data_IF_619614327336
#
_entry.id   IF_619614327336
#
_cell.length_a   1.000
_cell.length_b   1.000
_cell.length_c   1.000
_cell.angle_alpha   90.00
_cell.angle_beta   90.00
_cell.angle_gamma   90.00
#
_symmetry.space_group_name_H-M   'P 1'
#
loop_
_entity.id
_entity.type
_entity.pdbx_description
1 polymer ?
#
# COMPACT_ATOMS: atom_id res chain seq x y z
N UNK A 1 -41.40 -49.98 20.27
CA UNK A 1 -41.15 -51.33 20.36
C UNK A 1 -41.67 -52.60 19.84
N UNK A 2 -41.52 -52.35 17.98
CA UNK A 2 -42.04 -53.52 17.45
C UNK A 2 -41.13 -54.64 16.88
N UNK A 3 -39.87 -54.78 17.18
CA UNK A 3 -39.21 -55.49 16.90
C UNK A 3 -38.62 -56.87 17.64
N UNK A 4 -39.78 -56.83 18.57
CA UNK A 4 -39.53 -57.99 20.06
C UNK A 4 -40.85 -59.04 19.52
N UNK A 5 -41.74 -58.95 18.28
CA UNK A 5 -42.72 -60.33 17.62
C UNK A 5 -41.43 -61.27 16.68
N UNK A 6 -40.38 -60.77 16.02
CA UNK A 6 -39.79 -61.46 15.49
C UNK A 6 -38.13 -61.84 16.04
N UNK A 7 -38.12 -62.67 16.84
CA UNK A 7 -36.23 -62.72 16.82
C UNK A 7 -36.17 -63.49 15.57
N UNK A 8 -34.83 -62.41 15.46
CA UNK A 8 -33.57 -62.73 14.97
C UNK A 8 -32.67 -64.29 15.06
N UNK A 9 -33.55 -65.26 15.00
CA UNK A 9 -32.77 -66.64 15.09
C UNK A 9 -31.26 -67.15 14.53
N UNK A 10 -31.39 -66.16 13.24
CA UNK A 10 -30.38 -67.12 12.40
C UNK A 10 -29.90 -66.15 11.40
N UNK A 11 -29.34 -64.94 12.37
CA UNK A 11 -28.89 -64.12 11.72
C UNK A 11 -27.10 -63.82 12.38
N UNK A 12 -26.39 -64.24 11.15
CA UNK A 12 -24.95 -64.35 12.08
C UNK A 12 -24.23 -62.93 12.06
N UNK A 13 -24.20 -62.31 13.16
CA UNK A 13 -23.30 -61.49 13.60
C UNK A 13 -21.78 -61.50 13.13
N UNK A 14 -22.11 -60.40 12.11
CA UNK A 14 -20.69 -60.20 11.79
C UNK A 14 -19.55 -59.75 13.13
N UNK A 15 -18.16 -60.03 13.10
CA UNK A 15 -16.83 -59.97 13.30
C UNK A 15 -17.11 -58.13 13.64
N UNK A 16 -17.11 -57.43 15.16
CA UNK A 16 -17.40 -56.32 15.27
C UNK A 16 -16.02 -55.57 14.53
N UNK A 17 -16.29 -54.36 13.59
CA UNK A 17 -15.23 -53.50 13.17
C UNK A 17 -15.59 -52.36 13.37
N UNK A 18 -14.51 -51.87 14.32
CA UNK A 18 -14.25 -50.73 15.02
C UNK A 18 -14.72 -49.20 14.05
N UNK A 19 -15.35 -48.71 13.90
CA UNK A 19 -15.71 -47.56 12.44
C UNK A 19 -14.73 -45.88 12.82
N UNK A 20 -14.56 -46.08 14.00
CA UNK A 20 -13.80 -44.62 14.88
C UNK A 20 -13.09 -45.08 15.47
N UNK A 21 -11.60 -44.82 14.90
CA UNK A 21 -10.52 -44.63 16.37
C UNK A 21 -9.89 -43.69 16.81
N UNK A 22 -10.25 -43.57 17.94
CA UNK A 22 -9.67 -42.55 18.49
C UNK A 22 -8.33 -41.79 17.85
N UNK A 23 -8.61 -40.46 17.71
CA UNK A 23 -7.26 -39.66 17.43
C UNK A 23 -6.71 -39.04 17.91
N UNK A 24 -5.45 -39.65 17.93
CA UNK A 24 -4.13 -39.40 18.87
C UNK A 24 -3.65 -37.94 18.39
N UNK A 25 -3.16 -37.26 19.61
CA UNK A 25 -2.69 -35.79 19.51
C UNK A 25 -1.70 -35.70 18.68
N UNK A 26 -0.83 -36.31 18.29
CA UNK A 26 0.06 -36.01 17.27
C UNK A 26 -0.52 -36.23 15.88
N UNK A 27 -1.74 -36.74 15.44
CA UNK A 27 -2.20 -36.84 14.67
C UNK A 27 -2.93 -35.39 14.35
N UNK A 28 -3.62 -34.64 15.57
CA UNK A 28 -4.34 -33.28 15.22
C UNK A 28 -3.02 -32.25 14.99
N UNK A 29 -1.79 -32.45 15.54
CA UNK A 29 -0.80 -31.50 15.58
C UNK A 29 -0.46 -31.75 13.85
N UNK A 30 -0.02 -32.87 13.72
CA UNK A 30 0.29 -33.00 12.01
C UNK A 30 -0.60 -32.63 10.76
N UNK A 31 -1.78 -32.39 11.49
CA UNK A 31 -3.17 -31.52 10.74
C UNK A 31 -3.23 -30.01 10.44
N UNK A 32 -2.85 -29.56 11.72
CA UNK A 32 -2.73 -28.54 12.06
C UNK A 32 -1.78 -28.13 11.03
N UNK A 33 -0.29 -28.76 11.70
CA UNK A 33 1.00 -28.25 10.87
C UNK A 33 1.08 -28.23 9.23
N UNK A 34 0.10 -29.74 8.87
CA UNK A 34 0.09 -29.39 7.50
C UNK A 34 -1.11 -28.03 6.69
N UNK A 35 -2.35 -27.82 7.57
CA UNK A 35 -3.20 -27.05 7.23
C UNK A 35 -2.07 -25.71 7.49
N UNK A 36 -1.64 -25.54 8.16
CA UNK A 36 -0.97 -23.75 8.37
C UNK A 36 0.41 -23.92 7.31
N UNK A 37 0.74 -25.51 6.82
CA UNK A 37 1.61 -25.33 5.45
C UNK A 37 0.82 -24.98 4.70
N UNK A 38 -0.11 -25.29 3.90
CA UNK A 38 -1.59 -25.05 2.89
C UNK A 38 -1.71 -23.76 2.74
N UNK A 39 -2.01 -23.06 4.31
CA UNK A 39 -2.57 -21.72 4.15
C UNK A 39 -1.26 -20.66 3.86
N UNK A 40 -0.27 -21.27 4.02
CA UNK A 40 1.19 -20.58 3.80
C UNK A 40 1.28 -20.49 2.32
N UNK A 41 0.87 -21.69 1.33
CA UNK A 41 1.31 -21.77 0.34
C UNK A 41 0.33 -21.08 -0.85
N UNK A 42 -1.35 -21.24 -0.08
CA UNK A 42 -2.22 -20.40 -1.44
C UNK A 42 -2.16 -19.39 -1.57
N UNK A 43 -1.11 -18.15 -0.93
CA UNK A 43 -1.34 -16.67 -1.04
C UNK A 43 0.06 -16.53 -1.94
N UNK A 44 0.45 -17.15 -2.71
CA UNK A 44 1.67 -16.52 -3.96
C UNK A 44 0.95 -16.53 -5.48
N UNK A 45 0.37 -15.95 -5.97
CA UNK A 45 0.23 -15.60 -7.07
C UNK A 45 1.84 -14.65 -7.10
N UNK A 46 2.81 -14.95 -7.99
CA UNK A 46 3.91 -14.50 -7.55
C UNK A 46 3.46 -13.10 -8.61
N UNK A 47 3.53 -11.87 -8.11
CA UNK A 47 3.57 -10.39 -8.31
C UNK A 47 4.32 -10.26 -10.26
N UNK A 48 3.70 -10.11 -11.02
CA UNK A 48 4.86 -9.98 -12.17
C UNK A 48 4.70 -8.10 -12.22
N UNK A 49 5.10 -7.47 -12.77
CA UNK A 49 5.50 -6.08 -12.70
C UNK A 49 6.08 -5.41 -11.72
N UNK A 50 6.03 -3.96 -11.35
CA UNK A 50 6.45 -3.09 -10.17
C UNK A 50 6.57 -3.71 -9.08
N UNK A 51 5.12 -4.42 -8.82
CA UNK A 51 5.03 -4.98 -7.51
C UNK A 51 5.54 -6.45 -6.88
N UNK A 52 6.74 -6.90 -8.30
CA UNK A 52 7.84 -7.92 -8.04
C UNK A 52 8.98 -7.00 -7.40
N UNK A 53 9.63 -5.68 -7.74
CA UNK A 53 10.62 -4.98 -7.76
C UNK A 53 9.88 -4.22 -6.28
N UNK A 54 9.06 -3.94 -5.79
CA UNK A 54 8.96 -2.93 -4.70
C UNK A 54 7.90 -3.72 -4.34
N UNK A 55 7.57 -4.58 -3.44
CA UNK A 55 6.16 -5.38 -2.64
C UNK A 55 5.74 -4.44 -1.47
N UNK A 56 4.33 -4.99 -1.44
CA UNK A 56 3.18 -4.19 -0.27
C UNK A 56 4.00 -4.05 0.84
N UNK A 57 4.29 -2.78 1.31
CA UNK A 57 4.31 -2.61 2.91
C UNK A 57 3.89 -3.93 3.74
N UNK A 58 4.21 -4.05 5.23
CA UNK A 58 3.08 -4.34 6.05
C UNK A 58 1.67 -3.05 6.37
N UNK A 59 1.03 -3.68 6.56
CA UNK A 59 -0.14 -3.18 6.60
C UNK A 59 -0.46 -2.29 8.08
N UNK A 60 -0.53 -0.69 7.87
CA UNK A 60 -0.94 0.06 8.94
C UNK A 60 -2.21 0.19 9.24
N UNK A 61 -2.23 1.09 10.81
CA UNK A 61 -3.09 1.59 11.29
C UNK A 61 -4.10 2.90 10.44
N UNK A 62 -5.19 2.79 10.47
CA UNK A 62 -6.01 3.98 9.52
C UNK A 62 -4.75 5.73 10.16
N UNK A 63 -4.91 5.26 12.00
CA UNK A 63 -4.25 6.86 12.96
C UNK A 63 -3.16 6.80 12.27
N UNK A 64 -1.79 5.77 11.41
CA UNK A 64 -0.84 6.48 10.94
C UNK A 64 -0.92 6.94 9.79
N UNK A 65 -2.21 6.58 9.03
CA UNK A 65 -2.38 7.04 7.69
C UNK A 65 -3.22 8.62 8.24
N UNK A 66 -3.67 8.82 8.87
CA UNK A 66 -4.47 10.14 9.21
C UNK A 66 -3.55 11.43 9.89
N UNK A 67 -2.22 10.78 10.46
CA UNK A 67 -1.00 11.57 10.58
C UNK A 67 -0.29 12.63 9.69
N UNK A 68 -0.83 11.80 8.64
CA UNK A 68 -0.09 12.75 7.55
C UNK A 68 -1.08 13.34 6.93
N UNK A 69 -0.39 14.91 6.45
CA UNK A 69 -1.69 15.95 6.56
C UNK A 69 -1.33 15.97 4.60
N UNK A 70 -2.13 15.03 3.85
CA UNK A 70 -1.52 14.94 2.13
C UNK A 70 -2.62 16.47 1.88
N UNK A 71 -2.35 17.54 1.43
CA UNK A 71 -2.80 18.24 0.90
C UNK A 71 -3.00 18.55 -0.83
N UNK A 72 -3.78 19.16 -1.83
CA UNK A 72 -3.89 19.56 -2.57
C UNK A 72 -3.37 20.61 -2.98
N UNK A 73 -2.05 21.45 -3.80
CA UNK A 73 -1.67 22.35 -3.92
C UNK A 73 -1.55 22.69 -5.12
N UNK A 74 -1.00 24.12 -5.56
CA UNK A 74 -0.88 24.77 -7.21
C UNK A 74 0.60 25.04 -6.80
N UNK A 75 0.71 24.53 -8.20
CA UNK A 75 2.36 24.85 -8.54
C UNK A 75 2.80 26.39 -9.16
N UNK A 76 2.90 27.43 -8.61
CA UNK A 76 2.89 28.61 -9.12
C UNK A 76 4.17 29.22 -9.14
N UNK A 77 5.29 28.34 -9.03
CA UNK A 77 6.38 28.29 -9.46
C UNK A 77 7.26 27.03 -9.63
N UNK A 78 7.68 27.04 -10.76
CA UNK A 78 9.25 26.07 -11.30
C UNK A 78 10.71 26.73 -11.44
N UNK A 79 11.62 26.33 -10.39
CA UNK A 79 12.61 26.74 -11.41
C UNK A 79 13.49 25.67 -11.01
N UNK A 80 14.86 24.94 -11.73
CA UNK A 80 15.55 24.24 -11.20
C UNK A 80 16.78 25.08 -10.41
N UNK A 81 17.18 24.10 -9.96
CA UNK A 81 18.20 24.81 -8.42
C UNK A 81 19.64 24.56 -9.36
N UNK A 82 20.63 25.49 -9.05
CA UNK A 82 21.48 25.46 -9.45
C UNK A 82 22.54 24.66 -8.65
N UNK A 83 23.19 23.74 -9.43
CA UNK A 83 24.12 22.67 -8.63
C UNK A 83 23.68 21.21 -8.31
N UNK A 84 22.33 20.88 -8.66
CA UNK A 84 20.86 19.62 -8.25
C UNK A 84 20.75 19.47 -9.92
N UNK A 85 21.72 17.78 -10.51
CA UNK A 85 21.12 17.80 -11.71
C UNK A 85 19.84 17.06 -11.65
N UNK A 86 18.97 16.53 -10.60
CA UNK A 86 18.18 16.06 -10.40
C UNK A 86 16.69 16.67 -9.64
N UNK A 87 16.85 17.90 -9.34
CA UNK A 87 16.09 18.45 -8.04
C UNK A 87 15.65 19.87 -9.15
N UNK A 88 13.92 20.13 -8.72
CA UNK A 88 13.11 21.42 -9.20
C UNK A 88 13.04 21.87 -7.89
N UNK A 89 13.40 23.51 -7.40
CA UNK A 89 12.76 24.03 -6.76
C UNK A 89 11.03 24.14 -6.73
N UNK A 90 10.43 23.64 -6.05
CA UNK A 90 8.52 24.28 -6.82
C UNK A 90 7.84 25.12 -5.18
N UNK A 91 7.40 26.16 -5.96
CA UNK A 91 6.62 27.19 -5.20
C UNK A 91 5.02 26.77 -5.29
N UNK A 92 4.50 26.28 -4.17
CA UNK A 92 3.24 25.86 -4.18
C UNK A 92 2.38 26.43 -3.11
N UNK A 93 1.12 26.43 -3.87
CA UNK A 93 0.07 27.27 -2.88
C UNK A 93 -0.87 26.26 -2.85
N UNK A 94 -1.36 26.73 -1.55
CA UNK A 94 -2.71 26.16 -0.94
C UNK A 94 -3.57 27.19 -0.45
N UNK A 95 -3.51 27.74 -1.57
CA UNK A 95 -5.19 28.65 -1.35
C UNK A 95 -4.80 29.90 -0.75
N UNK A 96 -3.88 29.79 0.34
CA UNK A 96 -3.77 30.81 1.25
C UNK A 96 -2.20 31.06 2.17
N UNK A 97 -1.69 29.82 1.63
CA UNK A 97 -0.44 29.78 2.10
C UNK A 97 0.15 29.26 0.79
N UNK A 98 1.89 29.30 0.31
CA UNK A 98 2.75 29.08 -0.17
C UNK A 98 4.01 28.63 0.32
N UNK A 99 4.36 27.45 -0.17
CA UNK A 99 5.22 26.49 0.38
C UNK A 99 6.44 26.25 -0.83
N UNK A 100 7.83 26.29 0.34
CA UNK A 100 9.02 25.90 -0.91
C UNK A 100 9.03 24.48 -0.71
N UNK A 101 9.42 23.82 -1.82
CA UNK A 101 9.36 22.19 -1.82
C UNK A 101 10.59 22.09 -2.91
N UNK A 102 11.42 20.85 -2.44
CA UNK A 102 12.73 20.77 -3.32
C UNK A 102 11.91 19.20 -4.03
N UNK A 103 11.75 19.00 -5.23
CA UNK A 103 11.45 17.54 -6.07
C UNK A 103 12.09 17.24 -6.77
N UNK A 104 12.60 15.83 -7.08
CA UNK A 104 13.81 15.06 -7.50
C UNK A 104 12.68 14.61 -9.17
N UNK A 105 12.08 15.50 -9.75
CA UNK A 105 11.55 15.74 -11.10
C UNK A 105 11.72 15.87 -12.19
N UNK A 106 13.39 16.03 -11.94
CA UNK A 106 13.56 17.55 -13.39
C UNK A 106 13.98 16.58 -14.53
N UNK A 107 14.60 15.29 -14.33
CA UNK A 107 14.57 14.27 -15.19
C UNK A 107 13.30 14.22 -16.37
N UNK A 108 12.21 14.17 -15.81
CA UNK A 108 11.01 13.71 -16.21
C UNK A 108 9.90 15.13 -16.27
N UNK A 109 10.18 15.99 -16.09
CA UNK A 109 9.76 17.51 -16.37
C UNK A 109 9.90 18.55 -16.72
N UNK A 110 9.81 19.44 -17.15
CA UNK A 110 10.16 20.73 -17.51
C UNK A 110 10.02 21.38 -16.69
N UNK A 111 10.49 23.01 -16.14
CA UNK A 111 9.65 23.90 -14.89
C UNK A 111 8.55 24.72 -15.47
N UNK A 112 8.38 24.99 -17.13
CA UNK A 112 7.10 25.15 -17.41
C UNK A 112 6.30 24.42 -17.63
N UNK A 113 6.05 22.83 -17.63
CA UNK A 113 5.42 22.15 -17.81
C UNK A 113 4.66 21.56 -16.55
N UNK A 114 5.19 22.13 -15.26
CA UNK A 114 4.48 22.55 -14.10
C UNK A 114 3.84 23.32 -13.64
N UNK A 115 4.34 24.15 -14.22
CA UNK A 115 3.77 26.12 -13.56
C UNK A 115 2.23 25.63 -13.59
N UNK A 116 1.13 25.84 -13.02
CA UNK A 116 -0.17 26.37 -12.76
C UNK A 116 -0.90 24.66 -12.65
N UNK A 117 -0.23 23.41 -12.56
CA UNK A 117 -0.64 21.92 -12.10
C UNK A 117 -0.91 22.35 -10.71
N UNK A 118 -2.14 21.74 -10.77
CA UNK A 118 -2.14 20.84 -9.02
C UNK A 118 -1.64 19.98 -9.12
N UNK A 119 -1.10 19.55 -8.02
CA UNK A 119 -0.37 18.11 -7.23
C UNK A 119 -0.94 17.97 -6.05
N UNK A 120 -0.54 16.97 -5.62
CA UNK A 120 -0.25 16.24 -3.76
C UNK A 120 0.89 16.30 -3.24
N UNK A 121 0.77 17.06 -2.05
CA UNK A 121 2.13 17.32 -1.16
C UNK A 121 1.52 16.35 -0.18
N UNK A 122 2.88 16.75 0.79
CA UNK A 122 2.62 16.29 2.16
C UNK A 122 3.01 17.54 3.04
N UNK A 123 2.29 18.15 3.57
CA UNK A 123 2.07 19.42 4.53
C UNK A 123 3.02 19.32 5.83
N UNK A 124 2.54 18.39 6.62
CA UNK A 124 3.02 18.01 7.75
C UNK A 124 4.38 17.24 8.05
N UNK A 125 4.75 17.46 6.87
CA UNK A 125 6.70 16.61 6.91
C UNK A 125 7.08 17.66 8.14
N UNK A 126 8.19 17.35 8.61
CA UNK A 126 9.07 18.29 9.08
C UNK A 126 10.27 19.12 8.32
N UNK A 127 9.97 20.42 8.39
CA UNK A 127 11.32 20.70 7.16
C UNK A 127 12.54 20.42 7.07
N UNK A 128 12.96 20.44 5.96
CA UNK A 128 14.33 19.21 5.95
C UNK A 128 15.46 20.78 5.03
N UNK A 129 16.45 21.04 5.70
CA UNK A 129 17.41 22.24 5.41
C UNK A 129 18.50 20.97 4.58
N UNK A 130 18.28 21.68 3.26
CA UNK A 130 18.96 21.23 1.61
C UNK A 130 20.18 22.60 1.49
N UNK A 131 20.99 21.94 0.87
CA UNK A 131 21.82 22.75 0.53
C UNK A 131 21.39 24.66 -0.19
N UNK A 132 20.21 24.23 -0.79
CA UNK A 132 19.56 25.20 -1.65
C UNK A 132 18.44 25.85 -0.85
N UNK A 133 17.94 25.93 0.11
CA UNK A 133 17.44 26.56 1.32
C UNK A 133 16.21 25.17 1.71
N UNK A 134 15.08 25.45 2.62
CA UNK A 134 14.39 24.75 3.56
C UNK A 134 13.16 24.24 2.23
N UNK A 135 13.30 22.86 3.26
CA UNK A 135 11.88 22.29 2.00
C UNK A 135 10.75 21.26 2.88
N UNK A 136 10.02 22.22 2.40
CA UNK A 136 8.49 22.49 3.73
C UNK A 136 7.74 21.51 3.27
N UNK A 137 8.15 20.52 2.50
CA UNK A 137 7.13 19.51 2.34
C UNK A 137 7.28 18.40 1.23
N UNK A 138 7.10 17.59 0.57
CA UNK A 138 7.07 16.35 -0.45
C UNK A 138 6.01 16.45 -1.38
N UNK A 139 6.10 16.48 -2.59
CA UNK A 139 6.01 16.55 -3.82
C UNK A 139 5.34 14.85 -4.01
N UNK A 140 4.05 14.18 -4.34
CA UNK A 140 4.10 13.09 -4.47
C UNK A 140 4.10 12.46 -6.28
N UNK A 141 5.45 11.64 -6.46
CA UNK A 141 4.74 11.23 -7.84
C UNK A 141 5.69 9.72 -7.44
N UNK A 142 4.61 8.92 -8.78
CA UNK A 142 4.90 7.53 -9.35
C UNK A 142 6.06 7.16 -9.99
N UNK A 143 6.81 5.83 -9.98
CA UNK A 143 7.72 5.26 -11.22
C UNK A 143 9.02 5.24 -10.49
N UNK A 144 9.75 4.60 -11.18
CA UNK A 144 10.93 3.57 -11.28
C UNK A 144 12.10 4.91 -10.77
N UNK A 145 11.75 5.87 -11.22
CA UNK A 145 12.75 7.65 -11.12
C UNK A 145 13.61 7.77 -12.64
N UNK A 146 14.17 8.88 -12.36
CA UNK A 146 14.87 9.11 -13.48
C UNK A 146 13.30 10.06 -14.93
N UNK A 147 13.69 9.35 -16.27
CA UNK A 147 12.50 10.24 -16.75
C UNK A 147 11.38 9.30 -16.64
N UNK A 148 10.91 7.93 -16.35
CA UNK A 148 9.49 7.56 -15.95
C UNK A 148 9.20 7.68 -14.25
N UNK A 149 9.08 9.22 -14.26
CA UNK A 149 8.40 9.98 -12.89
C UNK A 149 7.24 10.06 -13.07
N UNK A 150 5.91 10.52 -12.63
CA UNK A 150 4.51 10.83 -13.05
C UNK A 150 4.20 11.82 -11.79
N UNK A 151 4.14 12.84 -11.76
CA UNK A 151 3.20 13.54 -10.54
C UNK A 151 2.06 13.04 -10.74
N UNK A 152 1.46 12.64 -9.26
CA UNK A 152 0.14 13.00 -8.74
C UNK A 152 -0.68 14.38 -8.79
N UNK A 153 -1.81 14.35 -9.67
CA UNK A 153 -2.53 15.36 -10.33
C UNK A 153 -3.92 14.60 -9.34
N UNK A 154 -4.78 15.66 -8.66
CA UNK A 154 -5.86 15.31 -8.28
C UNK A 154 -6.83 15.54 -9.81
N UNK A 155 -8.37 14.90 -9.48
CA UNK A 155 -9.36 15.19 -10.61
C UNK A 155 -9.80 16.60 -10.84
N UNK A 156 -10.62 16.80 -11.94
CA UNK A 156 -11.36 18.43 -11.86
C UNK A 156 -12.13 18.84 -10.73
N UNK A 157 -11.76 19.71 -10.89
CA UNK A 157 -12.82 20.64 -9.54
C UNK A 157 -12.22 20.18 -8.29
N UNK A 158 -10.96 19.76 -7.91
CA UNK A 158 -9.81 19.91 -6.29
C UNK A 158 -9.46 21.29 -6.75
N UNK A 159 -8.95 22.09 -5.59
CA UNK A 159 -9.24 23.21 -4.85
C UNK A 159 -7.39 23.17 -4.38
N UNK A 160 -6.65 24.25 -4.21
CA UNK A 160 -6.14 24.30 -3.23
C UNK A 160 -5.86 24.24 -2.22
N UNK A 161 -5.10 23.44 -1.19
CA UNK A 161 -6.07 23.39 0.15
C UNK A 161 -6.70 22.34 0.78
N UNK A 162 -7.00 21.61 -0.48
CA UNK A 162 -8.15 20.85 0.01
C UNK A 162 -7.55 19.43 0.73
N UNK A 163 -7.79 18.80 1.58
CA UNK A 163 -7.12 17.51 2.58
C UNK A 163 -7.86 16.38 1.67
N UNK A 164 -6.52 15.89 1.36
CA UNK A 164 -6.81 13.96 0.79
C UNK A 164 -7.00 13.29 1.49
N UNK A 165 -7.71 12.39 1.64
CA UNK A 165 -8.06 11.42 2.30
C UNK A 165 -8.56 10.12 1.56
#
# INVERSE_FOLDING_TARGET
WHSTDEPLLGHKIQRFKPMLKRIEPETISKMIAASKEDLAAAGKAAASGHLADEPIRPEIEYDDFDKLDLRVARIVKAAPVEGADKLLQLTLDLGGETRNVFAGIKSAYQPEDLQGKLTVMVANLKPRKMRFGLSEGMVLAAGPGGKDLFVLNPDQGAEPGMRVK
#
